data_IF_486521750051
#
_entry.id   IF_486521750051
#
_cell.length_a   1.000
_cell.length_b   1.000
_cell.length_c   1.000
_cell.angle_alpha   90.00
_cell.angle_beta   90.00
_cell.angle_gamma   90.00
#
_symmetry.space_group_name_H-M   'P 1'
#
loop_
_entity.id
_entity.type
_entity.pdbx_description
1 polymer ?
#
# COMPACT_ATOMS: atom_id res chain seq x y z
N UNK A 1 21.37 -10.73 -19.22
CA UNK A 1 20.84 -11.54 -18.90
C UNK A 1 20.28 -11.09 -17.52
N UNK A 2 18.94 -10.25 -17.16
CA UNK A 2 18.24 -9.71 -16.13
C UNK A 2 17.58 -11.07 -15.22
N UNK A 3 18.32 -11.51 -14.19
CA UNK A 3 18.04 -12.70 -14.00
C UNK A 3 16.24 -13.31 -13.67
N UNK A 4 15.92 -14.10 -14.50
CA UNK A 4 14.38 -14.38 -14.11
C UNK A 4 13.92 -14.98 -12.25
N UNK A 5 14.54 -14.20 -11.71
CA UNK A 5 14.64 -14.56 -9.94
C UNK A 5 13.60 -13.38 -9.29
N UNK A 6 13.63 -12.42 -9.91
CA UNK A 6 12.39 -11.59 -9.11
C UNK A 6 11.10 -12.66 -9.77
N UNK A 7 10.53 -13.68 -9.15
CA UNK A 7 10.06 -14.55 -8.91
C UNK A 7 8.64 -14.22 -8.55
N UNK A 8 7.79 -14.04 -9.21
CA UNK A 8 6.14 -13.90 -9.29
C UNK A 8 6.04 -14.51 -7.86
N UNK A 9 6.33 -15.22 -7.56
CA UNK A 9 6.34 -15.78 -5.74
C UNK A 9 6.42 -14.59 -4.95
N UNK A 10 7.59 -14.22 -4.76
CA UNK A 10 8.00 -12.62 -3.73
C UNK A 10 6.95 -11.66 -4.23
N UNK A 11 6.35 -11.56 -5.40
CA UNK A 11 5.27 -10.51 -4.91
C UNK A 11 4.35 -10.56 -4.38
N UNK A 12 3.81 -12.21 -4.96
CA UNK A 12 2.29 -12.78 -3.51
C UNK A 12 3.42 -12.19 -2.35
N UNK A 13 4.18 -12.79 -1.37
CA UNK A 13 4.31 -12.33 0.48
C UNK A 13 4.67 -10.85 -0.15
N UNK A 14 5.12 -9.84 -0.63
CA UNK A 14 5.07 -8.41 -0.27
C UNK A 14 3.70 -7.68 -0.16
N UNK A 15 2.61 -8.06 -1.20
CA UNK A 15 1.65 -7.42 -0.33
C UNK A 15 0.61 -7.92 0.08
N UNK A 16 0.44 -9.74 0.47
CA UNK A 16 -0.62 -9.83 0.60
C UNK A 16 -0.52 -10.69 2.24
N UNK A 17 0.60 -10.90 2.93
CA UNK A 17 0.74 -11.63 3.73
C UNK A 17 0.47 -13.40 3.51
N UNK A 18 1.00 -13.57 2.37
CA UNK A 18 0.47 -15.19 2.03
C UNK A 18 1.40 -16.25 2.13
N UNK A 19 1.10 -17.24 2.89
CA UNK A 19 1.91 -17.79 3.33
C UNK A 19 2.46 -19.45 2.44
N UNK A 20 4.01 -20.06 2.62
CA UNK A 20 3.95 -21.18 1.23
C UNK A 20 3.04 -21.66 0.85
N UNK A 21 1.71 -22.36 1.43
CA UNK A 21 0.69 -23.17 0.96
C UNK A 21 -0.28 -22.05 0.12
N UNK A 22 0.00 -21.07 0.48
CA UNK A 22 -1.20 -20.22 -0.65
C UNK A 22 -0.62 -19.86 -2.19
N UNK A 23 1.00 -20.31 -2.18
CA UNK A 23 1.89 -20.15 -3.30
C UNK A 23 1.20 -21.52 -3.89
N UNK A 24 1.34 -22.63 -3.07
CA UNK A 24 1.19 -24.00 -3.44
C UNK A 24 -0.20 -24.21 -3.82
N UNK A 25 -1.21 -23.57 -3.22
CA UNK A 25 -2.40 -23.76 -4.05
C UNK A 25 -2.79 -22.84 -5.19
N UNK A 26 -2.64 -21.63 -5.26
CA UNK A 26 -1.72 -20.92 -6.67
C UNK A 26 -1.28 -21.78 -7.61
N UNK A 27 -0.26 -22.00 -7.62
CA UNK A 27 0.26 -22.59 -8.56
C UNK A 27 -0.01 -24.08 -8.89
N UNK A 28 -0.85 -24.78 -7.84
CA UNK A 28 -1.55 -26.11 -7.98
C UNK A 28 -2.88 -25.20 -9.07
N UNK A 29 -3.48 -24.63 -8.65
CA UNK A 29 -4.87 -24.12 -9.93
C UNK A 29 -4.27 -23.54 -11.20
N UNK A 30 -3.00 -23.14 -11.10
CA UNK A 30 -2.40 -22.47 -12.67
C UNK A 30 -1.99 -23.48 -13.69
N UNK A 31 -1.94 -24.80 -13.02
CA UNK A 31 -1.24 -26.29 -13.33
C UNK A 31 -2.30 -26.55 -13.88
N UNK A 32 -3.38 -26.98 -13.35
CA UNK A 32 -4.65 -27.45 -13.92
C UNK A 32 -5.33 -26.43 -14.77
N UNK A 33 -5.86 -27.42 -15.82
CA UNK A 33 -7.00 -27.06 -16.81
C UNK A 33 -8.05 -26.53 -16.44
N UNK A 34 -8.78 -27.71 -15.16
CA UNK A 34 -10.11 -27.64 -14.84
C UNK A 34 -9.74 -27.03 -13.21
N UNK A 35 -11.51 -26.20 -13.49
CA UNK A 35 -11.30 -25.55 -12.15
C UNK A 35 -11.53 -26.67 -10.50
N UNK A 36 -11.25 -26.54 -9.84
CA UNK A 36 -10.87 -27.43 -8.78
C UNK A 36 -11.75 -26.94 -7.66
N UNK A 37 -12.55 -27.52 -6.81
CA UNK A 37 -13.31 -27.42 -5.27
C UNK A 37 -12.01 -27.50 -4.30
N UNK A 38 -12.54 -26.88 -3.35
CA UNK A 38 -11.76 -26.80 -2.20
C UNK A 38 -11.05 -28.63 -1.69
N UNK A 39 -12.07 -29.11 -1.91
CA UNK A 39 -11.96 -30.58 -1.48
C UNK A 39 -10.68 -31.33 -2.14
N UNK A 40 -11.08 -31.28 -3.98
CA UNK A 40 -9.76 -31.45 -4.22
C UNK A 40 -8.05 -31.10 -4.20
N UNK A 41 -8.45 -29.21 -4.03
CA UNK A 41 -7.24 -28.60 -3.60
C UNK A 41 -6.48 -29.15 -2.30
N UNK A 42 -7.70 -29.21 -1.32
CA UNK A 42 -7.15 -30.42 -0.18
C UNK A 42 -6.22 -31.46 -0.51
N UNK A 43 -7.02 -32.22 -0.76
CA UNK A 43 -6.29 -33.87 -1.25
C UNK A 43 -4.95 -33.77 -2.61
N UNK A 44 -5.40 -32.51 -3.38
CA UNK A 44 -3.52 -32.31 -4.16
C UNK A 44 -2.78 -32.11 -3.12
N UNK A 45 -2.77 -30.98 -2.28
CA UNK A 45 -1.82 -30.89 -1.56
C UNK A 45 -1.42 -31.44 -0.18
N UNK A 46 -2.30 -32.33 -0.20
CA UNK A 46 -2.27 -33.35 1.50
C UNK A 46 -2.24 -32.37 2.75
N UNK A 47 -3.83 -32.23 2.72
CA UNK A 47 -3.63 -31.18 3.49
C UNK A 47 -5.39 -31.17 4.05
N UNK A 48 -5.44 -31.32 5.13
CA UNK A 48 -7.10 -31.18 5.62
C UNK A 48 -7.97 -30.11 4.44
N UNK A 49 -9.22 -30.27 3.84
CA UNK A 49 -10.29 -29.55 3.50
C UNK A 49 -10.34 -28.00 4.18
N UNK A 50 -9.81 -27.92 5.74
CA UNK A 50 -10.18 -26.61 6.61
C UNK A 50 -8.52 -25.62 6.15
N UNK A 51 -7.94 -26.22 5.87
CA UNK A 51 -6.48 -25.70 5.63
C UNK A 51 -6.77 -25.22 4.12
N UNK A 52 -6.83 -25.86 3.24
CA UNK A 52 -6.59 -25.59 1.87
C UNK A 52 -8.44 -24.56 1.56
N UNK A 53 -9.29 -24.80 2.58
CA UNK A 53 -10.11 -23.04 2.17
C UNK A 53 -9.64 -21.96 3.19
N UNK A 54 -9.05 -22.02 3.87
CA UNK A 54 -8.23 -21.06 4.33
C UNK A 54 -7.46 -20.79 3.18
N UNK A 55 -6.48 -20.97 2.43
CA UNK A 55 -5.77 -20.66 1.62
C UNK A 55 -6.55 -20.03 0.51
N UNK A 56 -7.23 -20.55 0.26
CA UNK A 56 -7.94 -20.16 -1.21
C UNK A 56 -8.87 -18.77 -0.55
N UNK A 57 -9.40 -18.92 0.67
CA UNK A 57 -9.96 -17.58 1.04
C UNK A 57 -9.03 -16.41 1.01
N UNK A 58 -7.84 -16.62 1.28
CA UNK A 58 -6.72 -15.67 1.29
C UNK A 58 -6.40 -15.21 0.08
N UNK A 59 -6.35 -15.70 -0.87
CA UNK A 59 -6.13 -15.85 -2.53
C UNK A 59 -7.55 -15.38 -2.91
N UNK A 60 -8.63 -15.39 -3.22
CA UNK A 60 -9.88 -14.48 -3.13
C UNK A 60 -10.10 -13.42 -2.88
N UNK A 61 -9.05 -13.28 -1.39
CA UNK A 61 -9.74 -11.67 -0.68
C UNK A 61 -8.49 -11.38 -1.84
N UNK A 62 -7.11 -11.39 -1.63
CA UNK A 62 -6.30 -10.62 -2.25
C UNK A 62 -6.55 -11.03 -4.05
N UNK A 63 -7.40 -11.57 -4.86
CA UNK A 63 -8.04 -10.98 -6.15
C UNK A 63 -6.76 -11.58 -7.10
N UNK A 64 -6.44 -12.94 -6.23
CA UNK A 64 -5.93 -13.95 -7.05
C UNK A 64 -6.63 -14.71 -7.84
N UNK A 65 -7.62 -15.72 -7.33
CA UNK A 65 -8.67 -16.55 -7.56
C UNK A 65 -9.89 -15.60 -8.41
N UNK A 66 -10.57 -16.58 -8.93
CA UNK A 66 -12.00 -16.57 -9.15
C UNK A 66 -12.71 -17.65 -8.36
N UNK A 67 -14.41 -17.14 -8.38
CA UNK A 67 -14.79 -18.30 -7.60
C UNK A 67 -16.57 -18.37 -8.62
N UNK A 68 -16.43 -19.88 -8.99
CA UNK A 68 -17.82 -20.19 -9.71
C UNK A 68 -18.56 -20.80 -9.27
N UNK A 69 -20.03 -20.95 -9.83
CA UNK A 69 -21.12 -21.91 -8.77
C UNK A 69 -21.75 -22.64 -9.98
N UNK A 70 -20.74 -24.01 -9.65
CA UNK A 70 -21.48 -25.13 -11.18
C UNK A 70 -23.17 -25.25 -10.42
N UNK A 71 -23.99 -25.34 -11.73
CA UNK A 71 -25.25 -26.29 -10.86
C UNK A 71 -25.23 -27.89 -11.81
N UNK A 72 -25.65 -28.87 -10.44
CA UNK A 72 -25.89 -30.15 -11.00
C UNK A 72 -27.54 -30.11 -11.65
N UNK A 73 -27.23 -31.24 -13.00
CA UNK A 73 -28.58 -31.29 -13.27
C UNK A 73 -29.42 -32.01 -12.37
N UNK A 74 -29.26 -32.49 -11.34
CA UNK A 74 -30.19 -33.37 -10.30
C UNK A 74 -30.30 -32.28 -9.15
N UNK A 75 -30.00 -30.94 -9.56
CA UNK A 75 -29.86 -29.72 -8.00
C UNK A 75 -29.29 -29.97 -7.38
N UNK A 76 -28.71 -28.86 -6.45
CA UNK A 76 -28.02 -28.64 -5.68
C UNK A 76 -26.63 -27.83 -6.41
N UNK A 77 -25.61 -27.15 -5.74
CA UNK A 77 -24.28 -26.57 -6.85
C UNK A 77 -23.35 -26.95 -5.44
N UNK A 78 -22.25 -26.72 -6.15
CA UNK A 78 -20.72 -26.43 -5.88
C UNK A 78 -19.51 -25.11 -6.19
N UNK A 79 -18.93 -25.34 -5.63
CA UNK A 79 -18.10 -24.35 -5.80
C UNK A 79 -16.91 -24.12 -6.29
N UNK A 80 -16.26 -24.05 -7.32
CA UNK A 80 -14.88 -24.23 -8.09
C UNK A 80 -14.18 -23.31 -8.39
N UNK A 81 -12.51 -22.96 -8.32
CA UNK A 81 -11.87 -22.01 -8.29
C UNK A 81 -10.67 -22.02 -9.31
N UNK A 82 -10.76 -21.23 -9.25
CA UNK A 82 -9.74 -20.82 -10.65
C UNK A 82 -8.76 -19.77 -10.83
N UNK A 83 -7.24 -19.55 -10.95
CA UNK A 83 -6.59 -18.49 -11.20
C UNK A 83 -7.22 -17.38 -11.86
N UNK A 84 -7.44 -16.02 -11.61
CA UNK A 84 -7.46 -14.85 -12.32
C UNK A 84 -6.53 -15.07 -13.60
N UNK A 85 -6.69 -14.15 -14.41
CA UNK A 85 -5.94 -13.75 -15.60
C UNK A 85 -4.43 -12.94 -14.98
N UNK A 86 -3.62 -12.84 -15.46
CA UNK A 86 -2.13 -12.89 -14.92
C UNK A 86 -2.41 -10.82 -15.77
N UNK A 87 -2.80 -11.03 -16.78
CA UNK A 87 -2.67 -9.32 -17.28
C UNK A 87 -3.47 -8.95 -16.46
N UNK A 88 -4.91 -9.05 -15.78
CA UNK A 88 -5.66 -8.78 -15.00
C UNK A 88 -4.97 -8.97 -13.52
N UNK A 89 -4.20 -9.58 -13.02
CA UNK A 89 -3.69 -9.42 -11.71
C UNK A 89 -2.91 -7.66 -11.80
N UNK A 90 -2.42 -8.10 -12.66
CA UNK A 90 -1.05 -7.04 -12.89
C UNK A 90 -1.09 -5.58 -13.29
N UNK A 91 -2.33 -5.19 -14.14
CA UNK A 91 -3.26 -4.39 -14.09
C UNK A 91 -3.89 -3.57 -13.13
N UNK A 92 -4.82 -4.40 -12.42
CA UNK A 92 -4.78 -4.01 -11.13
C UNK A 92 -3.66 -3.68 -10.15
N UNK A 93 -2.87 -4.50 -9.83
CA UNK A 93 -1.40 -4.18 -8.73
C UNK A 93 -1.16 -2.94 -9.51
N UNK A 94 -0.96 -2.31 -10.44
CA UNK A 94 0.05 -1.17 -10.95
C UNK A 94 -1.39 -0.12 -10.99
N UNK A 95 -2.67 -0.51 -10.82
CA UNK A 95 -3.24 0.94 -10.06
C UNK A 95 -3.23 1.12 -9.18
N UNK A 96 -3.47 -0.35 -8.12
CA UNK A 96 -3.15 0.30 -6.73
C UNK A 96 -2.04 0.84 -6.70
N UNK A 97 -0.84 0.81 -6.90
CA UNK A 97 0.01 1.33 -6.94
C UNK A 97 0.42 2.54 -7.17
N UNK A 98 -0.31 3.24 -8.03
CA UNK A 98 -0.54 4.61 -8.79
C UNK A 98 -1.61 5.36 -7.96
N UNK A 99 -2.81 4.60 -7.62
CA UNK A 99 -3.40 5.36 -6.19
C UNK A 99 -2.64 5.91 -5.02
N UNK A 100 -1.94 4.71 -4.61
CA UNK A 100 -1.48 4.76 -3.19
C UNK A 100 -0.47 5.96 -3.76
N UNK A 101 0.68 6.01 -4.17
CA UNK A 101 1.54 6.80 -4.99
C UNK A 101 0.83 8.55 -4.67
N UNK A 102 -0.52 8.34 -5.76
CA UNK A 102 -1.17 9.60 -5.51
C UNK A 102 -1.38 10.70 -4.14
N UNK A 103 -1.88 9.20 -3.53
CA UNK A 103 -2.64 9.77 -2.04
C UNK A 103 -1.54 10.35 -1.14
N UNK A 104 -0.34 9.08 -1.26
CA UNK A 104 1.01 9.54 -0.54
C UNK A 104 1.56 10.97 -0.52
N UNK A 105 1.31 11.61 -2.13
CA UNK A 105 2.09 13.17 -2.54
C UNK A 105 0.34 14.03 -1.95
N UNK A 106 -0.60 13.49 -1.79
CA UNK A 106 -1.28 14.50 -1.11
C UNK A 106 -1.52 14.71 0.34
N UNK A 107 -0.85 13.75 0.99
CA UNK A 107 -0.45 13.67 2.15
C UNK A 107 0.32 14.72 2.69
N UNK A 108 1.51 14.43 1.69
CA UNK A 108 2.99 15.33 1.96
C UNK A 108 2.41 16.87 1.19
N UNK A 109 1.72 16.79 0.38
CA UNK A 109 1.24 18.74 0.20
C UNK A 109 0.68 19.15 1.55
N UNK A 110 -0.44 18.51 2.02
CA UNK A 110 -1.25 18.62 2.77
C UNK A 110 -0.62 19.01 4.18
N UNK A 111 0.68 17.83 4.60
CA UNK A 111 1.59 18.26 5.77
C UNK A 111 2.20 19.45 5.32
N UNK A 112 3.41 19.90 4.34
CA UNK A 112 3.99 20.75 4.13
C UNK A 112 3.16 22.24 4.78
N UNK A 113 1.89 22.13 4.20
CA UNK A 113 0.86 23.15 4.08
C UNK A 113 0.67 23.56 5.57
N UNK A 114 0.05 22.74 6.41
CA UNK A 114 -0.37 22.69 7.89
C UNK A 114 0.85 23.20 8.44
N UNK A 115 1.89 22.71 8.25
CA UNK A 115 3.16 23.00 8.94
C UNK A 115 4.00 23.72 8.00
N UNK A 116 3.92 24.99 7.17
CA UNK A 116 4.72 26.02 6.50
C UNK A 116 4.54 27.00 7.95
N UNK A 117 6.11 27.13 8.49
CA UNK A 117 6.37 28.31 9.72
C UNK A 117 5.98 29.75 8.50
N UNK A 118 5.30 30.63 8.42
CA UNK A 118 5.37 31.86 8.31
C UNK A 118 6.88 32.27 8.57
N UNK A 119 7.58 32.92 7.67
CA UNK A 119 8.42 33.73 8.38
C UNK A 119 8.26 34.58 9.18
N UNK A 120 8.59 34.84 9.99
CA UNK A 120 8.15 36.00 11.08
C UNK A 120 8.82 37.02 10.42
N UNK A 121 7.80 38.02 10.06
CA UNK A 121 7.92 39.64 9.41
C UNK A 121 9.24 39.76 10.58
N UNK A 122 10.70 40.14 9.32
CA UNK A 122 11.81 40.79 10.01
C UNK A 122 11.82 41.68 10.56
N UNK A 123 12.12 42.11 11.82
CA UNK A 123 12.00 43.74 12.21
C UNK A 123 12.27 44.63 11.61
N UNK A 124 11.84 45.50 10.82
CA UNK A 124 11.64 46.91 10.57
C UNK A 124 13.20 47.28 11.11
N UNK A 125 14.04 47.41 10.41
CA UNK A 125 15.29 48.57 10.77
C UNK A 125 14.86 49.68 11.90
N UNK A 126 15.09 50.07 12.86
CA UNK A 126 14.92 50.91 13.74
C UNK A 126 15.72 52.09 13.42
N UNK A 127 14.81 53.40 13.48
CA UNK A 127 15.33 54.77 12.96
C UNK A 127 16.36 54.97 13.81
N UNK A 128 18.01 55.16 13.22
CA UNK A 128 18.94 55.34 14.08
C UNK A 128 18.47 57.29 15.00
N UNK A 129 18.45 56.84 16.08
CA UNK A 129 19.00 58.19 17.12
C UNK A 129 19.95 58.67 16.71
N UNK A 130 19.58 59.87 15.85
CA UNK A 130 21.01 60.90 16.08
C UNK A 130 21.13 61.37 17.01
N UNK A 131 22.06 61.40 17.97
CA UNK A 131 23.01 61.41 19.03
C UNK A 131 23.55 62.68 18.85
N UNK A 132 22.63 64.20 18.99
CA UNK A 132 23.62 65.47 18.95
C UNK A 132 23.42 66.10 20.18
N UNK A 133 25.37 65.24 21.26
CA UNK A 133 25.40 65.64 22.34
C UNK A 133 25.84 67.05 22.12
N UNK A 134 25.54 67.86 22.82
CA UNK A 134 26.46 69.39 23.25
C UNK A 134 26.11 70.08 24.17
N UNK A 135 27.04 69.49 25.15
CA UNK A 135 28.01 70.30 26.38
C UNK A 135 27.56 70.80 27.21
N UNK A 136 27.30 70.69 28.21
CA UNK A 136 27.70 71.36 29.55
C UNK A 136 29.09 71.70 29.65
N UNK A 137 29.39 73.10 30.23
CA UNK A 137 29.32 73.30 31.47
C UNK A 137 29.56 74.74 32.05
N UNK A 138 29.43 74.90 33.86
CA UNK A 138 30.42 75.64 34.54
C UNK A 138 28.83 76.44 35.78
N UNK A 139 28.47 76.15 36.64
CA UNK A 139 28.97 76.82 37.58
C UNK A 139 28.74 78.18 38.21
N UNK A 140 27.32 78.44 39.35
CA UNK A 140 27.21 79.02 40.41
C UNK A 140 27.85 80.29 40.86
N UNK A 141 27.61 81.28 41.99
CA UNK A 141 26.80 81.05 42.53
C UNK A 141 25.92 82.55 43.26
N UNK A 142 25.17 82.72 44.13
CA UNK A 142 24.85 83.71 44.82
C UNK A 142 24.05 84.80 44.45
N UNK A 143 22.82 85.09 44.75
CA UNK A 143 22.21 85.74 46.28
C UNK A 143 21.11 85.67 46.48
#
# INVERSE_FOLDING_TARGET
>A
MLRQDMQCEGLLECFHDLKEIDKEVFQLLSDEPEPLTVDEIGDHIDRERSTAYRSVNRLLQAGFLQKEQINYDQGGYYHVYHPRDAEDISQEMQRLLNDWYAKMGQLIAEFSETYAVEPEPEPEPEPESESDSESEPVASPDQ
#
